data_IF_049850047027
#
_entry.id   IF_049850047027
#
_cell.length_a   1.000
_cell.length_b   1.000
_cell.length_c   1.000
_cell.angle_alpha   90.00
_cell.angle_beta   90.00
_cell.angle_gamma   90.00
#
_symmetry.space_group_name_H-M   'P 1'
#
loop_
_entity.id
_entity.type
_entity.pdbx_description
1 polymer ?
#
# COMPACT_ATOMS: atom_id res chain seq x y z
N UNK A 1 16.41 -9.91 -9.67
CA UNK A 1 17.44 -9.24 -8.65
C UNK A 1 18.64 -9.03 -9.51
N UNK A 2 19.42 -7.73 -9.24
CA UNK A 2 21.08 -8.20 -9.67
C UNK A 2 21.86 -7.04 -8.77
N UNK A 3 22.81 -7.47 -8.38
CA UNK A 3 24.03 -7.06 -7.81
C UNK A 3 24.78 -6.48 -8.75
N UNK A 4 24.93 -5.46 -8.75
CA UNK A 4 26.52 -4.86 -9.36
C UNK A 4 27.75 -4.69 -8.44
N UNK A 5 28.62 -5.19 -8.40
CA UNK A 5 30.20 -4.84 -7.22
C UNK A 5 30.54 -4.31 -8.69
N UNK A 6 31.10 -2.94 -8.25
CA UNK A 6 31.97 -2.35 -9.21
C UNK A 6 33.11 -1.65 -8.41
N UNK A 7 34.29 -1.65 -7.82
CA UNK A 7 35.35 -0.90 -7.29
C UNK A 7 36.20 -1.07 -8.66
N UNK A 8 36.89 0.49 -8.60
CA UNK A 8 38.20 1.00 -8.38
C UNK A 8 38.58 2.23 -8.41
N UNK A 9 39.82 2.45 -7.95
CA UNK A 9 40.19 3.88 -7.65
C UNK A 9 40.96 4.32 -8.39
N UNK A 10 40.94 5.60 -8.88
CA UNK A 10 42.53 6.24 -9.67
C UNK A 10 42.38 7.83 -9.77
N UNK A 11 43.12 8.65 -9.04
CA UNK A 11 44.13 9.82 -9.66
C UNK A 11 43.44 11.23 -9.63
N UNK A 12 43.91 11.99 -9.22
CA UNK A 12 43.84 13.64 -8.97
C UNK A 12 44.49 14.07 -10.19
N UNK A 13 43.68 15.04 -10.84
CA UNK A 13 44.78 16.32 -11.48
C UNK A 13 43.45 16.80 -12.37
N UNK A 14 43.57 18.45 -12.06
CA UNK A 14 42.19 18.99 -11.89
C UNK A 14 42.61 19.99 -13.97
N UNK A 15 41.35 20.04 -14.10
CA UNK A 15 41.32 21.03 -15.19
C UNK A 15 39.74 20.48 -15.84
N UNK A 16 38.57 21.53 -15.96
CA UNK A 16 38.05 21.22 -16.65
C UNK A 16 36.56 21.01 -15.73
N UNK A 17 35.68 21.40 -15.35
CA UNK A 17 34.18 21.26 -14.48
C UNK A 17 33.46 21.01 -16.05
N UNK A 18 33.86 20.43 -16.46
CA UNK A 18 32.35 19.49 -17.67
C UNK A 18 31.42 18.71 -16.26
N UNK A 19 30.59 18.71 -15.79
CA UNK A 19 29.73 18.78 -14.74
C UNK A 19 29.25 17.64 -16.00
N UNK A 20 29.43 16.35 -15.95
CA UNK A 20 28.75 15.50 -16.59
C UNK A 20 27.91 15.48 -15.04
N UNK A 21 26.52 15.65 -14.98
CA UNK A 21 25.19 15.60 -14.92
C UNK A 21 24.98 14.43 -14.96
N UNK A 22 25.33 12.89 -14.72
CA UNK A 22 24.82 11.62 -15.06
C UNK A 22 23.18 12.06 -13.99
N UNK A 23 22.10 12.38 -14.98
CA UNK A 23 21.02 12.20 -14.84
C UNK A 23 20.88 10.58 -14.25
N UNK A 24 20.86 10.19 -13.09
CA UNK A 24 20.71 9.62 -12.84
C UNK A 24 19.35 8.97 -12.46
N UNK A 25 18.88 7.65 -13.16
CA UNK A 25 17.63 7.31 -13.11
C UNK A 25 16.34 7.90 -11.88
N UNK A 26 15.72 8.87 -11.92
CA UNK A 26 15.06 9.22 -10.47
C UNK A 26 14.13 7.91 -10.15
N UNK A 27 14.25 7.40 -8.93
CA UNK A 27 13.44 5.93 -8.67
C UNK A 27 12.04 6.24 -9.27
N UNK A 28 11.54 5.93 -10.02
CA UNK A 28 10.09 6.04 -10.50
C UNK A 28 9.10 4.84 -9.04
N UNK A 29 9.19 5.73 -7.84
CA UNK A 29 8.56 5.32 -6.86
C UNK A 29 7.79 5.98 -6.74
N UNK A 30 6.32 5.71 -8.06
CA UNK A 30 4.67 5.82 -7.91
C UNK A 30 4.53 5.42 -6.64
N UNK A 31 4.51 5.26 -5.45
CA UNK A 31 3.84 4.56 -4.39
C UNK A 31 2.43 5.52 -4.26
N UNK A 32 1.40 4.79 -4.41
CA UNK A 32 0.09 5.58 -3.76
C UNK A 32 -0.26 5.01 -2.29
N UNK A 33 0.14 5.78 -1.17
CA UNK A 33 -0.05 5.61 -0.20
C UNK A 33 -1.47 5.98 0.19
N UNK A 34 -2.98 4.90 0.62
CA UNK A 34 -4.25 5.62 1.02
C UNK A 34 -4.68 5.42 2.52
N UNK A 35 -5.18 6.11 3.11
CA UNK A 35 -5.39 6.34 4.86
C UNK A 35 -7.27 5.84 4.55
N UNK A 36 -7.23 4.57 4.73
CA UNK A 36 -8.55 3.74 4.15
C UNK A 36 -10.11 4.89 5.28
N UNK A 37 -9.57 5.42 6.71
CA UNK A 37 -10.42 6.49 6.71
C UNK A 37 -10.42 7.84 6.13
N UNK A 38 -10.12 8.15 5.41
CA UNK A 38 -10.17 9.07 4.70
C UNK A 38 -10.59 8.73 3.14
N UNK A 39 -11.39 7.50 2.58
CA UNK A 39 -12.07 7.14 2.08
C UNK A 39 -13.05 8.31 1.73
N UNK A 40 -13.49 8.62 0.58
CA UNK A 40 -14.66 9.78 0.00
C UNK A 40 -16.03 9.46 1.00
N UNK A 41 -16.09 7.77 0.65
CA UNK A 41 -17.39 7.45 1.39
C UNK A 41 -16.76 5.80 2.40
N UNK A 42 -17.02 6.38 3.64
CA UNK A 42 -16.65 4.78 4.27
C UNK A 42 -17.56 3.61 4.20
N UNK A 43 -18.70 4.01 3.76
CA UNK A 43 -19.68 3.06 3.75
C UNK A 43 -20.75 3.03 4.53
N UNK A 44 -20.45 1.53 5.04
CA UNK A 44 -21.01 0.78 6.46
C UNK A 44 -19.78 0.44 7.93
N UNK A 45 -18.25 0.72 6.93
CA UNK A 45 -17.22 1.09 8.18
C UNK A 45 -17.45 2.19 9.37
N UNK A 46 -16.80 1.60 10.58
CA UNK A 46 -16.79 2.47 11.23
C UNK A 46 -15.16 3.03 11.38
N UNK A 47 -14.83 4.15 11.64
CA UNK A 47 -13.15 4.47 11.89
C UNK A 47 -13.16 4.31 13.39
N UNK A 48 -11.78 3.55 13.22
CA UNK A 48 -11.58 3.47 15.08
C UNK A 48 -10.00 4.18 14.99
N UNK A 49 -9.48 4.60 16.02
CA UNK A 49 -8.26 4.51 16.51
C UNK A 49 -7.76 4.13 17.35
N UNK A 50 -8.14 3.11 18.30
CA UNK A 50 -7.70 2.08 19.43
C UNK A 50 -6.31 1.72 18.86
N UNK A 51 -5.48 1.33 18.16
CA UNK A 51 -4.70 1.02 17.61
C UNK A 51 -3.59 2.30 16.73
N UNK A 52 -3.84 3.90 17.31
CA UNK A 52 -2.81 4.18 16.72
C UNK A 52 -2.01 4.96 16.94
N UNK A 53 -1.45 4.40 17.61
CA UNK A 53 -0.01 4.50 18.54
C UNK A 53 1.04 3.34 17.92
N UNK A 54 0.43 2.52 17.07
CA UNK A 54 0.95 1.17 16.94
C UNK A 54 1.01 1.38 15.15
N UNK A 55 -0.06 1.70 14.80
CA UNK A 55 -0.45 2.46 13.00
C UNK A 55 0.11 3.14 12.37
N UNK A 56 0.38 4.06 13.36
CA UNK A 56 0.53 5.89 12.94
C UNK A 56 -0.47 6.58 12.49
N UNK A 57 -1.95 5.76 12.17
CA UNK A 57 -2.73 6.16 11.34
C UNK A 57 -4.39 5.81 12.38
N UNK A 58 -5.36 6.09 11.50
CA UNK A 58 -6.49 5.40 11.98
C UNK A 58 -6.69 4.22 11.10
N UNK A 59 -8.18 3.36 11.15
CA UNK A 59 -8.33 2.32 10.19
C UNK A 59 -9.82 2.35 10.25
N UNK A 60 -10.19 1.75 9.42
CA UNK A 60 -11.54 1.02 9.22
C UNK A 60 -11.75 -0.37 9.37
N UNK A 61 -13.25 -0.30 10.42
CA UNK A 61 -13.34 -1.59 11.10
C UNK A 61 -14.87 -1.78 10.90
N UNK A 62 -15.37 -3.11 10.17
CA UNK A 62 -16.73 -3.53 10.25
C UNK A 62 -17.06 -4.04 11.82
N UNK A 63 -17.77 -3.39 12.34
CA UNK A 63 -18.30 -3.18 13.69
C UNK A 63 -19.76 -4.66 13.67
N UNK A 64 -19.67 -5.24 14.53
CA UNK A 64 -20.28 -6.80 14.51
C UNK A 64 -19.96 -8.15 13.64
N UNK A 65 -20.57 -9.19 13.29
CA UNK A 65 -20.67 -10.22 12.99
C UNK A 65 -21.63 -10.75 12.63
N UNK A 66 -21.48 -11.39 11.24
CA UNK A 66 -22.61 -12.07 10.27
C UNK A 66 -23.31 -11.45 9.85
N UNK A 67 -23.16 -10.21 9.77
CA UNK A 67 -23.35 -9.21 7.96
C UNK A 67 -22.95 -8.76 7.68
N UNK A 68 -22.36 -8.97 6.42
CA UNK A 68 -21.48 -7.73 5.57
C UNK A 68 -21.96 -6.53 5.91
N UNK A 69 -21.34 -5.39 6.03
CA UNK A 69 -21.34 -3.91 6.16
C UNK A 69 -21.12 -3.52 4.50
N UNK A 70 -21.86 -1.96 4.09
CA UNK A 70 -21.87 -1.63 2.47
C UNK A 70 -20.09 -1.27 2.69
N UNK A 71 -19.83 -1.24 1.03
CA UNK A 71 -18.53 -1.03 1.10
C UNK A 71 -18.23 0.29 1.15
N UNK A 72 -16.78 0.55 1.42
CA UNK A 72 -15.75 1.69 1.18
C UNK A 72 -15.56 2.00 0.09
N UNK A 73 -15.16 3.20 -0.32
CA UNK A 73 -15.14 3.56 -1.27
C UNK A 73 -14.11 5.40 -1.61
N UNK A 74 -13.24 4.99 -2.50
CA UNK A 74 -12.71 6.04 -2.69
C UNK A 74 -12.23 6.09 -4.37
N UNK A 75 -11.77 7.61 -5.22
CA UNK A 75 -10.72 7.69 -6.34
C UNK A 75 -9.63 8.51 -6.19
N UNK A 76 -8.87 8.21 -6.82
CA UNK A 76 -7.44 8.65 -6.78
C UNK A 76 -7.01 8.76 -8.12
N UNK A 77 -5.98 9.70 -8.63
CA UNK A 77 -5.10 10.22 -9.69
C UNK A 77 -4.09 9.24 -9.68
N UNK A 78 -4.00 8.11 -10.60
CA UNK A 78 -3.01 7.55 -10.57
C UNK A 78 -1.84 8.67 -11.64
N UNK A 79 -1.03 8.71 -11.02
CA UNK A 79 0.58 9.69 -11.32
C UNK A 79 1.46 9.46 -13.06
N UNK A 80 0.99 8.11 -13.15
CA UNK A 80 1.57 7.76 -14.46
C UNK A 80 1.42 6.14 -14.32
N UNK A 81 1.14 5.92 -15.34
CA UNK A 81 0.52 4.97 -16.55
C UNK A 81 1.41 3.58 -15.82
N UNK A 82 0.76 2.21 -15.50
CA UNK A 82 1.65 1.09 -15.32
C UNK A 82 0.78 0.16 -14.70
N UNK A 83 1.81 -0.90 -14.66
CA UNK A 83 1.63 -2.45 -13.09
C UNK A 83 1.83 -1.58 -12.03
N UNK A 84 0.59 -1.23 -10.59
CA UNK A 84 0.72 -1.49 -9.59
C UNK A 84 0.19 -2.40 -8.56
N UNK A 85 1.42 -2.96 -7.52
CA UNK A 85 0.93 -4.18 -6.52
C UNK A 85 0.38 -3.44 -5.48
N UNK A 86 -0.82 -4.14 -5.38
CA UNK A 86 -1.96 -4.09 -4.35
C UNK A 86 -1.39 -4.33 -2.85
N UNK A 87 -1.12 -2.94 -1.99
CA UNK A 87 -0.50 -3.82 -0.60
C UNK A 87 -2.13 -3.36 0.63
N UNK A 88 -2.52 -4.25 0.97
CA UNK A 88 -3.25 -3.58 2.02
C UNK A 88 -2.62 -4.12 3.57
N UNK A 89 -3.13 -2.96 4.16
CA UNK A 89 -2.53 -3.03 5.71
C UNK A 89 -3.61 -2.89 6.35
N UNK A 90 -4.27 -4.85 7.25
CA UNK A 90 -5.34 -5.05 8.14
C UNK A 90 -4.67 -6.15 8.90
N UNK A 91 -5.97 -6.77 9.99
CA UNK A 91 -5.25 -7.51 11.30
C UNK A 91 -7.01 -8.24 11.20
N UNK A 92 -6.34 -8.90 11.36
CA UNK A 92 -7.69 -9.95 11.68
C UNK A 92 -7.76 -9.63 13.57
N UNK A 93 -9.31 -9.39 13.46
CA UNK A 93 -9.23 -9.07 14.82
C UNK A 93 -10.06 -10.28 15.78
N UNK A 94 -10.25 -11.11 15.22
CA UNK A 94 -11.34 -12.47 16.06
C UNK A 94 -10.97 -13.54 15.25
N UNK A 95 -11.01 -14.90 16.08
CA UNK A 95 -10.85 -16.11 15.70
C UNK A 95 -12.04 -16.55 14.07
N UNK A 96 -12.91 -15.91 14.29
CA UNK A 96 -13.82 -16.24 12.91
C UNK A 96 -13.78 -15.51 12.05
N UNK A 97 -12.80 -14.56 11.91
CA UNK A 97 -12.75 -13.04 10.74
C UNK A 97 -13.45 -12.33 10.37
N UNK A 98 -14.72 -11.99 11.39
CA UNK A 98 -16.14 -11.50 10.57
C UNK A 98 -15.31 -10.10 9.79
N UNK A 99 -14.26 -9.64 10.12
CA UNK A 99 -13.76 -8.39 9.44
C UNK A 99 -12.93 -9.17 8.04
N UNK A 100 -13.37 -9.97 7.48
CA UNK A 100 -13.63 -10.09 5.98
C UNK A 100 -13.74 -9.67 4.79
N UNK A 101 -12.52 -9.01 4.06
CA UNK A 101 -13.22 -8.00 2.67
C UNK A 101 -12.38 -8.62 1.56
N UNK A 102 -12.55 -7.96 0.58
CA UNK A 102 -12.15 -8.11 -1.09
C UNK A 102 -11.85 -6.49 -1.08
N UNK A 103 -10.61 -5.97 -1.90
CA UNK A 103 -10.81 -4.79 -2.39
C UNK A 103 -10.76 -5.21 -3.96
N UNK A 104 -11.63 -3.82 -4.78
CA UNK A 104 -11.63 -3.61 -5.63
C UNK A 104 -10.98 -2.71 -6.36
N UNK A 105 -10.35 -2.84 -7.34
CA UNK A 105 -9.48 -1.77 -8.21
C UNK A 105 -10.50 -1.56 -9.26
N UNK A 106 -11.35 -0.50 -10.07
CA UNK A 106 -11.73 -0.47 -11.09
C UNK A 106 -12.71 -2.19 -11.49
N UNK A 107 -13.62 -1.89 -10.31
CA UNK A 107 -13.89 -2.96 -10.49
C UNK A 107 -13.63 -4.61 -10.39
N UNK A 108 -12.62 -4.68 -10.43
CA UNK A 108 -11.76 -5.58 -10.66
C UNK A 108 -10.99 -5.95 -9.33
N UNK A 109 -11.84 -7.40 -8.58
CA UNK A 109 -11.71 -8.20 -7.36
C UNK A 109 -10.58 -8.59 -7.30
N UNK A 110 -9.37 -8.12 -6.27
CA UNK A 110 -8.02 -8.92 -5.76
C UNK A 110 -8.67 -10.22 -5.59
N UNK A 111 -7.51 -11.21 -5.95
CA UNK A 111 -8.15 -12.65 -5.61
C UNK A 111 -7.58 -13.06 -4.06
N UNK A 112 -6.68 -12.28 -3.48
CA UNK A 112 -7.13 -12.24 -1.79
C UNK A 112 -7.71 -11.44 -1.04
N UNK A 113 -8.14 -12.37 -0.53
CA UNK A 113 -9.43 -12.20 0.92
C UNK A 113 -8.55 -11.60 1.99
N UNK A 114 -9.30 -10.61 2.52
CA UNK A 114 -8.47 -9.43 3.85
C UNK A 114 -9.04 -9.58 5.02
N UNK A 115 -8.20 -9.69 5.72
CA UNK A 115 -9.12 -9.80 7.42
C UNK A 115 -8.90 -10.96 7.95
N UNK A 116 -8.18 -12.31 7.45
CA UNK A 116 -8.92 -13.02 7.45
C UNK A 116 -7.15 -13.92 7.87
N UNK A 117 -6.08 -12.99 7.81
CA UNK A 117 -4.72 -13.53 8.23
C UNK A 117 -5.13 -13.43 9.81
N UNK A 118 -4.39 -14.57 9.84
CA UNK A 118 -4.09 -14.65 11.80
C UNK A 118 -2.66 -14.31 12.04
N UNK A 119 -2.50 -12.71 12.35
CA UNK A 119 -1.72 -12.34 12.73
C UNK A 119 -1.88 -10.98 13.05
N UNK A 120 -0.90 -9.78 13.43
CA UNK A 120 -0.78 -8.47 13.95
C UNK A 120 -0.60 -7.94 12.30
N UNK A 121 -1.14 -6.65 12.58
CA UNK A 121 -1.07 -5.59 11.73
C UNK A 121 -0.18 -5.60 10.66
N UNK A 122 -0.33 -6.21 9.60
CA UNK A 122 0.69 -6.69 8.13
C UNK A 122 -0.05 -6.05 7.08
N UNK A 123 1.40 -5.90 6.31
CA UNK A 123 0.86 -5.68 4.91
C UNK A 123 0.86 -6.55 4.30
N UNK A 124 -0.63 -7.50 3.57
CA UNK A 124 -0.36 -8.26 2.56
C UNK A 124 -0.96 -8.08 1.37
N UNK A 125 -0.02 -8.88 0.51
CA UNK A 125 0.03 -8.48 -0.90
C UNK A 125 -1.25 -9.18 -1.67
N UNK A 126 -2.10 -7.94 -2.26
CA UNK A 126 -3.38 -8.41 -3.02
C UNK A 126 -2.99 -8.69 -4.48
N UNK A 127 -2.19 -8.54 -5.05
CA UNK A 127 -1.35 -8.94 -6.65
C UNK A 127 -1.59 -7.63 -7.24
N UNK A 128 -1.07 -7.46 -8.40
CA UNK A 128 -0.75 -6.85 -9.34
C UNK A 128 -2.51 -6.40 -10.24
N UNK A 129 -1.95 -4.70 -10.59
CA UNK A 129 -3.03 -4.44 -10.97
C UNK A 129 -2.73 -3.52 -12.21
N UNK A 130 -3.24 -3.13 -13.50
CA UNK A 130 -3.44 -2.28 -14.12
C UNK A 130 -4.40 -0.88 -14.47
#
# INVERSE_FOLDING_TARGET
MRTLMLGLACSLLALGAIALAQDLPKPDASTLYLEAERFADTGGWTVDAQFRQIMGSTYLIAVGTGVPVADATTSVSVPKAGTYRLWVRCKDWHEASPGRFQVLTNGRASATTFGEQKRDWSWIDGGAFE
#
